data_IF_790662475801
#
_entry.id   IF_790662475801
#
_cell.length_a   1.000
_cell.length_b   1.000
_cell.length_c   1.000
_cell.angle_alpha   90.00
_cell.angle_beta   90.00
_cell.angle_gamma   90.00
#
_symmetry.space_group_name_H-M   'P 1'
#
loop_
_entity.id
_entity.type
_entity.pdbx_description
1 polymer ?
#
# COMPACT_ATOMS: atom_id res chain seq x y z
N UNK A 1 30.99 8.23 -23.91
CA UNK A 1 31.77 8.43 -22.32
C UNK A 1 31.86 9.36 -22.16
N UNK A 2 30.68 9.40 -21.23
CA UNK A 2 30.09 11.16 -20.42
C UNK A 2 29.46 10.16 -18.60
N UNK A 3 30.52 10.25 -18.18
CA UNK A 3 30.21 10.66 -16.80
C UNK A 3 28.90 11.59 -16.30
N UNK A 4 28.36 11.41 -14.90
CA UNK A 4 27.69 11.70 -14.56
C UNK A 4 27.24 11.21 -13.21
N UNK A 5 27.63 11.17 -12.27
CA UNK A 5 27.74 10.51 -10.82
C UNK A 5 26.48 11.09 -10.34
N UNK A 6 25.73 10.07 -9.61
CA UNK A 6 25.04 10.15 -8.80
C UNK A 6 25.39 10.77 -7.56
N UNK A 7 25.46 12.29 -6.84
CA UNK A 7 25.44 12.49 -6.20
C UNK A 7 24.40 12.56 -4.75
N UNK A 8 24.94 11.54 -3.93
CA UNK A 8 24.32 11.04 -2.75
C UNK A 8 24.50 12.30 -1.96
N UNK A 9 23.42 13.54 -1.44
CA UNK A 9 22.98 14.33 -0.78
C UNK A 9 24.19 14.20 0.77
N UNK A 10 25.32 15.12 0.86
CA UNK A 10 26.19 15.35 1.51
C UNK A 10 25.73 15.50 3.04
N UNK A 11 24.59 15.72 3.20
CA UNK A 11 23.87 16.76 4.60
C UNK A 11 22.20 16.18 4.38
N UNK A 12 21.67 15.62 5.33
CA UNK A 12 20.46 15.89 5.62
C UNK A 12 20.78 16.98 7.14
N UNK A 13 19.95 18.00 6.52
CA UNK A 13 19.62 19.16 7.45
C UNK A 13 19.71 19.11 8.96
N UNK A 14 20.50 19.14 10.35
CA UNK A 14 20.32 19.08 11.34
C UNK A 14 19.38 20.11 12.15
N UNK A 15 17.95 19.09 12.21
CA UNK A 15 17.00 19.57 12.75
C UNK A 15 16.02 18.45 13.18
N UNK A 16 15.92 17.73 14.14
CA UNK A 16 15.55 16.70 14.82
C UNK A 16 15.74 16.99 16.63
N UNK A 17 15.15 17.75 17.37
CA UNK A 17 15.21 17.73 18.79
C UNK A 17 14.12 16.14 19.23
N UNK A 18 15.48 15.67 20.21
CA UNK A 18 15.17 14.61 20.78
C UNK A 18 13.90 13.59 20.88
N UNK A 19 14.12 12.41 20.27
CA UNK A 19 13.38 11.75 20.26
C UNK A 19 13.00 10.37 20.78
N UNK A 20 12.64 9.60 22.16
CA UNK A 20 12.73 8.40 22.38
C UNK A 20 11.64 7.34 22.33
N UNK A 21 11.61 5.81 22.71
CA UNK A 21 10.87 4.49 21.93
C UNK A 21 9.64 5.12 22.24
N UNK A 22 8.45 5.52 22.66
CA UNK A 22 7.39 6.07 22.55
C UNK A 22 7.07 6.45 20.82
N UNK A 23 8.09 7.70 20.62
CA UNK A 23 7.95 8.41 19.39
C UNK A 23 8.35 8.04 17.85
N UNK A 24 8.60 6.84 17.56
CA UNK A 24 8.68 6.21 16.33
C UNK A 24 7.73 5.56 15.59
N UNK A 25 6.67 5.01 17.22
CA UNK A 25 5.37 5.16 16.14
C UNK A 25 4.60 6.38 16.82
N UNK A 26 5.42 7.68 17.34
CA UNK A 26 4.57 8.15 17.46
C UNK A 26 4.34 9.36 16.27
N UNK A 27 5.85 9.24 15.52
CA UNK A 27 6.31 10.58 14.81
C UNK A 27 5.83 10.00 13.20
N UNK A 28 5.59 8.76 12.92
CA UNK A 28 4.74 8.03 11.92
C UNK A 28 3.39 8.58 12.39
N UNK A 29 2.81 8.26 13.26
CA UNK A 29 1.47 8.79 13.52
C UNK A 29 1.02 10.35 13.68
N UNK A 30 2.49 11.30 13.82
CA UNK A 30 1.92 12.19 13.76
C UNK A 30 1.88 12.66 12.78
N UNK A 31 2.22 11.84 11.56
CA UNK A 31 2.22 12.61 10.04
C UNK A 31 0.94 12.11 9.39
N UNK A 32 0.97 10.98 9.90
CA UNK A 32 -0.04 10.05 8.94
C UNK A 32 -1.45 10.04 9.99
N UNK A 33 -1.58 10.02 10.57
CA UNK A 33 -3.07 10.49 11.82
C UNK A 33 -3.32 9.36 11.62
N UNK A 34 -4.80 9.14 11.76
CA UNK A 34 -5.35 7.95 11.35
C UNK A 34 -5.46 6.99 10.30
N UNK A 35 -4.50 7.16 9.49
CA UNK A 35 -3.96 6.31 8.48
C UNK A 35 -2.84 5.27 8.43
N UNK A 36 -2.20 5.96 10.30
CA UNK A 36 -0.83 5.52 10.21
C UNK A 36 -0.89 3.63 9.83
N UNK A 37 -1.72 3.12 10.69
CA UNK A 37 -1.97 1.81 11.19
C UNK A 37 -2.00 0.82 9.50
N UNK A 38 -3.18 1.72 8.42
CA UNK A 38 -3.46 1.09 7.47
C UNK A 38 -2.57 1.02 6.47
N UNK A 39 -1.24 1.96 6.45
CA UNK A 39 -0.49 2.53 5.49
C UNK A 39 0.85 1.68 6.22
N UNK A 40 0.97 2.11 7.20
CA UNK A 40 2.23 0.58 7.98
C UNK A 40 2.26 -0.95 7.97
N UNK A 41 0.92 -1.14 8.27
CA UNK A 41 0.74 -2.37 7.68
C UNK A 41 1.74 -3.37 6.21
N UNK A 42 1.48 -2.83 5.75
CA UNK A 42 2.31 -2.63 4.45
C UNK A 42 3.51 -2.49 3.75
N UNK A 43 4.43 -1.75 4.94
CA UNK A 43 5.48 -0.80 4.88
C UNK A 43 5.77 0.22 3.73
N UNK A 44 4.72 0.37 3.44
CA UNK A 44 4.47 1.63 2.31
C UNK A 44 5.12 2.99 2.82
N UNK A 45 4.89 3.25 4.03
CA UNK A 45 4.98 4.70 5.01
C UNK A 45 6.81 4.24 5.46
N UNK A 46 7.84 3.68 4.66
CA UNK A 46 8.96 3.54 4.15
C UNK A 46 9.62 4.17 2.84
N UNK A 47 7.87 3.51 2.20
CA UNK A 47 8.76 4.26 0.70
C UNK A 47 8.68 5.84 0.60
N UNK A 48 7.47 6.34 1.15
CA UNK A 48 7.24 7.75 1.40
C UNK A 48 8.56 8.62 2.08
N UNK A 49 9.64 7.73 2.22
CA UNK A 49 10.86 8.45 3.13
C UNK A 49 11.68 8.75 1.90
N UNK A 50 11.55 7.91 0.77
CA UNK A 50 12.18 8.23 -0.36
C UNK A 50 11.95 8.98 -1.06
N UNK A 51 13.17 10.27 -1.66
CA UNK A 51 12.57 11.11 -2.63
C UNK A 51 11.52 10.38 -4.17
N UNK A 52 10.82 10.75 -4.06
CA UNK A 52 9.67 10.37 -5.26
C UNK A 52 9.64 8.92 -4.80
N UNK A 53 8.80 8.74 -3.65
CA UNK A 53 8.23 7.35 -3.32
C UNK A 53 6.78 8.06 -2.80
N UNK A 54 6.15 9.05 -3.19
CA UNK A 54 4.82 9.34 -2.84
C UNK A 54 3.53 8.99 -3.93
N UNK A 55 4.36 9.10 -4.86
CA UNK A 55 3.42 8.76 -6.44
C UNK A 55 3.46 10.22 -7.23
N UNK A 56 4.57 10.93 -7.28
CA UNK A 56 4.82 11.53 -8.25
C UNK A 56 4.95 11.52 -9.71
N UNK A 57 4.34 11.66 -10.67
CA UNK A 57 4.30 11.42 -11.86
C UNK A 57 3.49 10.42 -12.20
N UNK A 58 2.74 9.47 -11.37
CA UNK A 58 2.37 8.58 -11.86
C UNK A 58 0.36 9.65 -11.98
N UNK A 59 0.10 8.70 -12.79
CA UNK A 59 -1.63 8.98 -13.15
C UNK A 59 -2.35 7.83 -12.83
N UNK A 60 -3.23 7.61 -11.56
CA UNK A 60 -4.23 7.03 -11.46
C UNK A 60 -5.53 6.80 -11.28
N UNK A 61 -6.34 6.56 -12.38
CA UNK A 61 -7.71 6.53 -12.81
C UNK A 61 -8.52 5.77 -11.45
N UNK A 62 -9.59 6.37 -11.93
CA UNK A 62 -10.44 6.10 -10.21
C UNK A 62 -11.81 5.61 -10.52
N UNK A 63 -12.19 4.68 -10.94
CA UNK A 63 -13.35 4.27 -11.82
C UNK A 63 -14.28 3.81 -10.00
N UNK A 64 -15.13 4.37 -10.04
CA UNK A 64 -16.40 4.42 -8.68
C UNK A 64 -17.71 4.74 -9.47
N UNK A 65 -18.06 5.51 -8.35
CA UNK A 65 -19.87 5.78 -8.08
C UNK A 65 -20.08 7.01 -8.26
N UNK A 66 -19.38 7.96 -7.89
CA UNK A 66 -19.13 9.40 -7.65
C UNK A 66 -18.17 9.75 -7.10
N UNK A 67 -17.69 11.20 -6.72
CA UNK A 67 -16.72 11.89 -6.82
C UNK A 67 -17.40 13.05 -5.78
N UNK A 68 -18.67 12.65 -5.25
CA UNK A 68 -19.23 14.47 -4.35
C UNK A 68 -18.43 15.09 -3.65
N UNK A 69 -17.95 16.40 -3.94
CA UNK A 69 -17.50 17.20 -2.79
C UNK A 69 -15.86 16.50 -2.90
N UNK A 70 -15.59 16.24 -3.88
CA UNK A 70 -14.02 16.12 -4.16
C UNK A 70 -13.40 17.78 -4.87
N UNK A 71 -14.33 18.36 -5.45
CA UNK A 71 -13.86 19.48 -5.66
C UNK A 71 -14.01 20.60 -5.09
N UNK A 72 -14.46 20.93 -3.41
CA UNK A 72 -14.91 21.68 -2.53
C UNK A 72 -14.22 21.20 -1.25
N UNK A 73 -14.63 19.78 -0.94
CA UNK A 73 -13.67 19.46 0.71
C UNK A 73 -12.51 19.79 0.77
N UNK A 74 -11.89 19.92 2.28
CA UNK A 74 -10.84 20.72 2.42
C UNK A 74 -9.77 20.16 2.36
N UNK A 75 -9.71 18.25 2.55
CA UNK A 75 -8.75 17.33 2.42
C UNK A 75 -8.50 16.91 1.22
N UNK A 76 -8.96 17.47 0.06
CA UNK A 76 -8.20 17.70 -1.45
C UNK A 76 -7.87 18.74 -1.50
N UNK A 77 -7.69 19.63 -1.01
CA UNK A 77 -7.22 21.15 -1.33
C UNK A 77 -5.33 21.01 -1.72
N UNK A 78 -4.82 20.40 -1.09
CA UNK A 78 -3.66 20.02 -1.58
C UNK A 78 -3.43 19.30 -3.00
N UNK A 79 -4.47 18.80 -3.32
CA UNK A 79 -4.71 17.91 -4.72
C UNK A 79 -5.26 19.08 -5.45
N UNK A 80 -6.09 19.59 -5.56
CA UNK A 80 -6.22 20.64 -6.14
C UNK A 80 -5.73 21.93 -6.28
N UNK A 81 -4.83 22.28 -5.61
CA UNK A 81 -3.69 23.55 -5.66
C UNK A 81 -2.63 22.98 -6.87
N UNK A 82 -2.24 21.83 -6.40
CA UNK A 82 -1.40 21.28 -7.70
C UNK A 82 -1.97 20.82 -9.43
N UNK A 83 -3.29 21.38 -9.55
CA UNK A 83 -4.18 20.77 -10.01
C UNK A 83 -3.96 18.92 -10.92
N UNK A 84 -4.22 18.11 -9.56
CA UNK A 84 -3.53 16.88 -9.73
C UNK A 84 -5.02 16.40 -10.26
N UNK A 85 -6.22 16.70 -10.01
CA UNK A 85 -6.94 16.32 -11.11
C UNK A 85 -7.19 16.88 -12.46
N UNK A 86 -6.52 15.78 -13.28
CA UNK A 86 -6.00 15.53 -14.44
C UNK A 86 -7.26 15.65 -15.74
N UNK A 87 -8.40 15.04 -15.25
CA UNK A 87 -9.61 14.20 -15.95
C UNK A 87 -10.98 13.88 -14.65
N UNK A 88 -11.94 14.29 -15.70
CA UNK A 88 -13.01 14.03 -15.13
C UNK A 88 -14.13 13.58 -16.09
N UNK A 89 -14.64 12.42 -16.30
CA UNK A 89 -16.07 11.95 -16.89
C UNK A 89 -16.74 11.48 -16.08
N UNK A 90 -18.42 10.65 -16.52
CA UNK A 90 -19.33 10.52 -16.19
C UNK A 90 -19.89 9.65 -17.03
N UNK A 91 -19.49 8.66 -17.26
CA UNK A 91 -19.89 7.14 -18.04
C UNK A 91 -20.99 6.60 -17.73
N UNK A 92 -22.08 6.79 -16.67
CA UNK A 92 -22.92 6.34 -16.60
C UNK A 92 -24.00 7.57 -16.95
N UNK A 93 -23.77 8.37 -17.05
CA UNK A 93 -24.87 9.79 -17.37
C UNK A 93 -24.05 10.81 -17.96
N UNK A 94 -23.74 10.33 -19.35
CA UNK A 94 -22.89 11.35 -20.06
C UNK A 94 -23.01 12.66 -19.93
N UNK A 95 -22.05 13.38 -19.64
CA UNK A 95 -22.23 15.06 -19.68
C UNK A 95 -23.02 15.16 -17.94
N UNK A 96 -22.86 14.64 -16.91
CA UNK A 96 -23.03 14.67 -15.97
C UNK A 96 -21.81 15.35 -14.96
N UNK A 97 -22.50 15.80 -14.12
CA UNK A 97 -21.03 16.42 -13.15
C UNK A 97 -20.65 15.62 -11.88
N UNK A 98 -19.41 14.24 -11.58
CA UNK A 98 -19.02 13.51 -11.49
C UNK A 98 -18.50 14.15 -9.73
N UNK A 99 -18.88 15.60 -9.59
CA UNK A 99 -18.73 16.13 -8.23
C UNK A 99 -20.21 16.24 -7.24
N UNK A 100 -21.30 15.88 -7.94
CA UNK A 100 -22.30 15.91 -7.55
C UNK A 100 -23.10 14.84 -7.79
N UNK A 101 -22.33 13.50 -7.61
CA UNK A 101 -23.06 12.12 -7.59
C UNK A 101 -22.92 11.38 -6.27
N UNK A 102 -22.34 10.37 -6.02
CA UNK A 102 -22.59 9.82 -4.98
C UNK A 102 -21.14 9.97 -3.97
N UNK A 103 -20.80 9.71 -2.71
CA UNK A 103 -20.03 9.84 -1.86
C UNK A 103 -18.42 8.76 -1.74
N UNK A 104 -19.07 7.34 -2.46
CA UNK A 104 -18.30 6.53 -2.32
C UNK A 104 -16.67 6.99 -3.00
N UNK A 105 -17.03 7.13 -4.02
CA UNK A 105 -15.62 7.42 -4.94
C UNK A 105 -14.53 8.39 -4.15
N UNK A 106 -15.47 9.77 -3.75
CA UNK A 106 -14.51 10.28 -2.88
C UNK A 106 -13.93 9.85 -1.48
N UNK A 107 -14.84 9.10 -0.84
CA UNK A 107 -14.05 8.08 0.34
C UNK A 107 -12.96 7.26 -0.13
N UNK A 108 -13.09 6.60 -1.26
CA UNK A 108 -11.96 5.69 -2.30
C UNK A 108 -10.65 6.82 -2.29
N UNK A 109 -11.34 7.36 -2.58
CA UNK A 109 -10.55 8.59 -3.61
C UNK A 109 -9.13 9.41 -2.28
N UNK A 110 -9.76 9.70 -0.97
CA UNK A 110 -8.84 9.57 0.14
C UNK A 110 -8.04 8.63 0.69
N UNK A 111 -8.38 7.37 0.45
CA UNK A 111 -7.59 6.60 0.76
C UNK A 111 -6.00 6.88 0.40
N UNK A 112 -6.23 7.31 -0.78
CA UNK A 112 -5.06 7.47 -2.06
C UNK A 112 -4.46 9.01 -1.99
N UNK A 113 -5.18 10.06 -2.19
CA UNK A 113 -4.67 11.30 -2.36
C UNK A 113 -5.13 12.17 -0.90
N UNK A 114 -5.26 11.73 0.07
CA UNK A 114 -4.90 12.67 0.86
C UNK A 114 -3.40 13.45 1.34
N UNK A 115 -3.66 14.54 1.59
CA UNK A 115 -2.52 15.21 2.06
C UNK A 115 -2.49 15.88 3.51
N UNK A 116 -3.02 15.19 4.26
CA UNK A 116 -3.29 16.23 5.47
C UNK A 116 -2.64 15.85 6.81
N UNK A 117 -1.27 15.88 6.52
CA UNK A 117 -0.46 15.69 7.73
C UNK A 117 -1.16 15.55 8.95
N UNK A 118 -0.95 14.71 9.98
CA UNK A 118 -1.64 14.47 11.14
C UNK A 118 -3.18 14.74 11.49
N UNK A 119 -3.91 14.37 10.28
CA UNK A 119 -4.74 13.97 9.84
C UNK A 119 -5.10 12.44 9.54
N UNK A 120 -5.04 12.58 8.15
CA UNK A 120 -4.96 11.69 7.12
C UNK A 120 -4.31 11.88 5.93
N UNK A 121 -3.24 10.80 5.63
CA UNK A 121 -2.09 10.78 4.89
C UNK A 121 -2.32 9.33 3.76
N UNK A 122 -2.73 9.60 2.28
CA UNK A 122 -3.18 8.15 1.56
C UNK A 122 -2.15 7.81 1.42
N UNK A 123 -2.28 6.80 0.56
CA UNK A 123 -1.19 6.04 0.01
C UNK A 123 -0.31 6.28 -1.39
N UNK A 124 -1.21 7.05 -1.83
CA UNK A 124 0.10 8.34 -3.04
C UNK A 124 -0.77 9.67 -3.30
N UNK A 125 -0.37 10.50 -2.06
CA UNK A 125 -0.42 11.53 -1.67
C UNK A 125 -0.41 12.72 -2.92
N UNK A 126 0.82 12.17 -3.79
CA UNK A 126 1.70 13.31 -4.65
C UNK A 126 0.98 12.74 -5.98
N UNK A 127 0.83 11.47 -6.29
CA UNK A 127 0.06 10.92 -7.92
C UNK A 127 -0.95 12.15 -8.14
N UNK A 128 -0.92 12.34 -9.77
CA UNK A 128 -2.53 12.80 -10.12
C UNK A 128 -3.72 11.57 -10.45
N UNK A 129 -4.88 12.22 -10.51
CA UNK A 129 -5.98 11.39 -10.86
C UNK A 129 -7.22 11.74 -11.79
N UNK A 130 -7.33 10.81 -12.54
CA UNK A 130 -8.44 10.83 -13.17
C UNK A 130 -9.50 10.19 -12.85
N UNK A 131 -10.78 10.72 -12.32
CA UNK A 131 -11.88 10.26 -12.01
C UNK A 131 -13.02 10.36 -12.67
N UNK A 132 -13.35 8.57 -13.14
CA UNK A 132 -14.26 8.24 -13.73
C UNK A 132 -15.50 7.33 -13.33
N UNK A 133 -16.61 8.06 -13.39
CA UNK A 133 -18.17 7.61 -12.75
C UNK A 133 -18.25 6.56 -14.01
N UNK A 134 -18.63 5.14 -13.41
CA UNK A 134 -19.31 4.08 -14.18
C UNK A 134 -20.27 3.51 -13.92
N UNK A 135 -20.96 3.52 -12.32
CA UNK A 135 -21.72 3.06 -12.05
C UNK A 135 -23.08 4.13 -11.43
N UNK A 136 -24.13 3.56 -11.63
CA UNK A 136 -25.48 4.16 -11.50
C UNK A 136 -25.80 3.79 -10.01
N UNK A 137 -25.82 4.61 -8.75
CA UNK A 137 -26.08 4.03 -7.58
C UNK A 137 -27.51 3.97 -6.94
N UNK A 138 -28.67 3.85 -8.53
CA UNK A 138 -30.28 3.65 -8.18
C UNK A 138 -30.39 2.46 -8.55
N UNK A 139 -29.71 1.44 -9.63
CA UNK A 139 -29.63 -0.10 -10.10
C UNK A 139 -28.37 -0.35 -10.47
N UNK A 140 -28.59 -1.61 -10.35
CA UNK A 140 -27.68 -2.47 -10.64
C UNK A 140 -27.51 -3.55 -12.44
N UNK A 141 -27.13 -2.87 -13.07
CA UNK A 141 -27.55 -3.21 -14.32
C UNK A 141 -25.96 -4.00 -15.31
N UNK A 142 -26.18 -4.67 -16.18
CA UNK A 142 -25.45 -5.50 -16.54
C UNK A 142 -24.42 -4.10 -17.55
N UNK A 143 -24.89 -3.40 -18.26
CA UNK A 143 -24.37 -2.19 -19.06
C UNK A 143 -23.46 -1.50 -18.21
N UNK A 144 -23.53 -1.47 -16.85
CA UNK A 144 -22.21 -0.84 -15.92
C UNK A 144 -20.90 -1.47 -15.92
N UNK A 145 -21.17 -3.14 -16.87
CA UNK A 145 -19.90 -3.68 -16.81
C UNK A 145 -19.34 -2.49 -18.61
N UNK A 146 -20.18 -2.20 -19.17
CA UNK A 146 -19.94 -1.43 -20.31
C UNK A 146 -19.72 -0.14 -20.37
N UNK A 147 -19.36 0.40 -19.11
CA UNK A 147 -19.16 1.54 -18.76
C UNK A 147 -18.22 1.83 -18.12
N UNK A 148 -17.58 0.90 -17.39
CA UNK A 148 -16.16 0.37 -16.65
C UNK A 148 -15.76 0.41 -17.80
N UNK A 149 -16.00 -0.83 -19.29
CA UNK A 149 -14.77 -1.04 -20.14
C UNK A 149 -14.52 0.56 -20.56
N UNK A 150 -15.62 1.15 -21.03
CA UNK A 150 -15.00 2.59 -21.77
C UNK A 150 -14.87 3.89 -20.75
N UNK A 151 -14.64 3.31 -19.15
CA UNK A 151 -13.94 4.00 -17.88
C UNK A 151 -12.62 3.62 -18.26
N UNK A 152 -12.61 2.31 -18.45
CA UNK A 152 -10.71 1.73 -18.69
C UNK A 152 -10.03 2.26 -19.89
N UNK A 153 -10.88 2.71 -21.72
CA UNK A 153 -10.57 2.64 -22.46
C UNK A 153 -10.07 4.61 -22.39
N UNK A 154 -11.11 5.21 -21.55
CA UNK A 154 -10.57 6.48 -21.05
C UNK A 154 -9.08 6.57 -20.64
N UNK A 155 -8.84 5.59 -19.36
CA UNK A 155 -7.80 6.02 -18.74
C UNK A 155 -6.85 5.54 -19.50
N UNK A 156 -7.32 4.55 -20.46
CA UNK A 156 -5.97 3.99 -21.20
C UNK A 156 -5.05 5.36 -22.42
N UNK A 157 -6.27 5.88 -22.65
CA UNK A 157 -6.03 7.40 -23.77
C UNK A 157 -5.63 8.29 -22.90
N UNK A 158 -6.09 8.27 -21.57
CA UNK A 158 -5.26 9.29 -20.92
C UNK A 158 -3.78 8.91 -20.37
N UNK A 159 -3.01 7.53 -20.49
CA UNK A 159 -1.83 7.33 -20.13
C UNK A 159 -1.73 7.02 -19.12
N UNK A 160 -3.29 6.66 -17.70
CA UNK A 160 -2.87 6.11 -16.64
C UNK A 160 -1.90 5.13 -16.67
N UNK A 161 -1.28 4.95 -15.52
CA UNK A 161 -0.36 3.69 -15.34
C UNK A 161 -1.36 2.96 -13.95
N UNK A 162 -2.10 3.51 -13.60
CA UNK A 162 -2.68 2.27 -12.31
C UNK A 162 -4.56 2.72 -12.28
N UNK A 163 -4.74 1.91 -12.30
CA UNK A 163 -6.25 1.63 -12.59
C UNK A 163 -6.97 1.28 -10.90
N UNK A 164 -7.84 2.13 -9.98
CA UNK A 164 -8.43 1.57 -8.75
C UNK A 164 -9.77 1.41 -9.26
N UNK A 165 -10.33 0.01 -8.99
CA UNK A 165 -11.98 0.25 -9.00
C UNK A 165 -12.31 -0.51 -8.01
N UNK A 166 -12.81 0.37 -7.07
CA UNK A 166 -13.81 -0.26 -6.06
C UNK A 166 -15.72 -0.92 -6.18
N UNK A 167 -15.22 -1.65 -7.04
CA UNK A 167 -16.30 -2.27 -8.04
C UNK A 167 -16.57 -3.52 -8.16
N UNK A 168 -17.75 -4.54 -7.82
CA UNK A 168 -17.89 -5.96 -8.58
C UNK A 168 -18.73 -6.23 -8.73
N UNK A 169 -19.34 -7.09 -10.06
CA UNK A 169 -20.48 -7.54 -10.75
C UNK A 169 -20.63 -8.88 -9.89
N UNK A 170 -22.32 -9.23 -9.54
CA UNK A 170 -22.81 -10.61 -9.53
C UNK A 170 -23.99 -10.71 -9.96
N UNK A 171 -25.17 -10.32 -9.48
CA UNK A 171 -26.19 -10.25 -9.40
C UNK A 171 -26.88 -8.81 -9.83
N UNK A 172 -27.79 -8.87 -10.63
CA UNK A 172 -28.23 -7.65 -11.43
C UNK A 172 -29.79 -7.63 -11.34
N UNK A 173 -30.49 -6.07 -11.56
CA UNK A 173 -31.96 -5.87 -11.91
C UNK A 173 -32.66 -6.86 -12.66
N UNK A 174 -32.10 -7.57 -13.50
CA UNK A 174 -32.32 -8.40 -14.20
C UNK A 174 -31.86 -10.19 -14.12
N UNK A 175 -32.48 -10.83 -13.12
CA UNK A 175 -31.88 -11.98 -12.75
C UNK A 175 -31.32 -12.84 -13.81
N UNK A 176 -31.78 -12.66 -14.96
CA UNK A 176 -30.96 -13.50 -16.80
C UNK A 176 -30.12 -12.62 -16.98
N UNK A 177 -29.20 -12.11 -16.23
CA UNK A 177 -28.41 -11.38 -16.60
C UNK A 177 -27.10 -11.57 -15.61
N UNK A 178 -27.41 -12.44 -14.57
CA UNK A 178 -26.72 -12.87 -13.26
C UNK A 178 -25.03 -13.49 -14.04
N UNK A 179 -24.18 -13.09 -13.07
CA UNK A 179 -23.14 -14.01 -13.29
C UNK A 179 -23.48 -15.11 -12.22
N UNK A 180 -23.06 -16.62 -12.66
CA UNK A 180 -22.57 -17.82 -11.89
C UNK A 180 -20.89 -17.63 -11.62
N UNK A 181 -20.89 -18.29 -10.52
CA UNK A 181 -19.31 -18.58 -9.99
C UNK A 181 -18.81 -19.33 -11.41
N UNK A 182 -19.08 -20.09 -12.32
CA UNK A 182 -18.37 -20.63 -13.20
C UNK A 182 -18.02 -20.07 -14.45
N UNK A 183 -18.89 -18.76 -14.37
CA UNK A 183 -18.22 -17.57 -15.14
C UNK A 183 -17.19 -16.50 -14.84
N UNK A 184 -16.51 -16.99 -13.46
CA UNK A 184 -15.64 -16.04 -13.28
C UNK A 184 -14.28 -16.59 -12.99
N UNK A 185 -14.25 -16.75 -14.74
CA UNK A 185 -12.94 -17.89 -15.20
C UNK A 185 -11.79 -16.64 -15.84
N UNK A 186 -12.14 -15.46 -15.60
CA UNK A 186 -11.56 -14.19 -16.45
C UNK A 186 -11.60 -14.04 -17.68
N UNK A 187 -12.31 -14.88 -18.66
CA UNK A 187 -12.52 -15.22 -20.06
C UNK A 187 -13.47 -14.88 -20.29
N UNK A 188 -15.43 -14.91 -19.60
CA UNK A 188 -16.41 -15.36 -19.66
C UNK A 188 -16.98 -13.87 -19.77
N UNK A 189 -16.74 -13.02 -18.51
CA UNK A 189 -17.66 -11.80 -18.27
C UNK A 189 -16.80 -10.66 -18.98
N UNK A 190 -17.42 -9.92 -19.82
CA UNK A 190 -16.82 -8.76 -20.28
C UNK A 190 -15.77 -7.71 -19.56
N UNK A 191 -16.02 -7.67 -18.22
CA UNK A 191 -15.78 -6.70 -17.73
C UNK A 191 -13.75 -7.34 -17.38
N UNK A 192 -13.53 -8.86 -16.98
CA UNK A 192 -12.89 -9.66 -16.90
C UNK A 192 -12.28 -9.49 -18.33
N UNK A 193 -12.26 -9.46 -19.22
CA UNK A 193 -11.84 -9.61 -20.25
C UNK A 193 -11.25 -8.21 -20.51
N UNK A 194 -12.12 -7.38 -20.26
CA UNK A 194 -11.36 -6.27 -20.29
C UNK A 194 -10.31 -5.32 -19.52
N UNK A 195 -10.24 -5.84 -18.01
CA UNK A 195 -9.37 -5.59 -17.17
C UNK A 195 -8.05 -6.04 -17.37
N UNK A 196 -8.33 -7.95 -18.19
CA UNK A 196 -6.66 -7.91 -18.56
C UNK A 196 -6.14 -7.61 -19.63
N UNK A 197 -7.26 -6.79 -21.27
CA UNK A 197 -6.54 -6.61 -21.84
C UNK A 197 -6.23 -4.91 -21.04
N UNK A 198 -6.81 -4.25 -20.28
CA UNK A 198 -5.64 -3.03 -19.40
C UNK A 198 -4.40 -3.10 -19.28
N UNK A 199 -4.08 -4.61 -18.46
CA UNK A 199 -3.24 -5.14 -18.16
C UNK A 199 -2.08 -4.87 -19.62
N UNK A 200 -2.49 -5.78 -20.39
CA UNK A 200 -1.68 -6.09 -21.61
C UNK A 200 -1.49 -4.45 -22.26
N UNK A 201 -2.39 -3.31 -22.34
CA UNK A 201 -2.04 -2.12 -22.42
C UNK A 201 -0.70 -1.79 -21.43
N UNK A 202 -0.88 -1.95 -20.12
CA UNK A 202 0.63 -1.79 -19.49
C UNK A 202 0.11 -0.90 -18.39
N UNK A 203 -1.19 -0.89 -17.82
CA UNK A 203 -1.81 -0.61 -16.95
C UNK A 203 -1.72 -1.78 -15.81
N UNK A 204 -1.68 -1.07 -14.35
CA UNK A 204 -1.61 -2.03 -13.36
C UNK A 204 -2.71 -1.71 -12.93
N UNK A 205 -4.10 -2.81 -12.46
CA UNK A 205 -5.32 -2.47 -12.77
C UNK A 205 -5.02 -3.58 -11.19
N UNK A 206 -5.93 -2.62 -10.00
CA UNK A 206 -5.90 -2.68 -8.81
C UNK A 206 -7.51 -3.20 -8.40
N UNK A 207 -8.09 -4.06 -8.41
CA UNK A 207 -9.99 -4.07 -7.85
C UNK A 207 -10.10 -4.79 -6.57
N UNK A 208 -11.08 -4.74 -5.97
CA UNK A 208 -11.68 -5.20 -4.65
C UNK A 208 -12.23 -6.11 -4.90
N UNK A 209 -12.32 -7.37 -4.23
CA UNK A 209 -12.56 -8.58 -3.99
C UNK A 209 -13.91 -8.89 -3.93
N UNK A 210 -14.13 -8.24 -3.54
CA UNK A 210 -15.65 -7.94 -2.99
C UNK A 210 -16.33 -7.96 -1.97
N UNK A 211 -17.47 -8.37 -1.40
CA UNK A 211 -18.49 -8.03 0.30
C UNK A 211 -19.25 -9.03 0.58
N UNK A 212 -18.97 -10.14 -0.31
CA UNK A 212 -19.83 -11.24 -0.29
C UNK A 212 -19.25 -12.25 0.48
N UNK A 213 -18.30 -12.19 1.53
CA UNK A 213 -17.82 -13.41 2.10
C UNK A 213 -18.55 -13.95 3.41
N UNK A 214 -19.71 -13.09 3.39
CA UNK A 214 -20.62 -13.79 4.69
C UNK A 214 -22.06 -14.13 3.90
N UNK A 215 -22.18 -13.96 2.77
CA UNK A 215 -23.94 -14.24 2.40
C UNK A 215 -23.65 -15.27 1.33
N UNK A 216 -24.94 -15.89 0.11
CA UNK A 216 -24.82 -17.08 -0.33
C UNK A 216 -23.90 -16.45 -1.99
N UNK A 217 -23.79 -15.58 -1.49
CA UNK A 217 -22.30 -15.42 -3.13
C UNK A 217 -21.14 -16.24 -2.46
N UNK A 218 -20.62 -15.53 -1.46
CA UNK A 218 -19.28 -16.04 -0.73
C UNK A 218 -17.78 -15.51 -1.84
N UNK A 219 -18.22 -16.21 -3.35
CA UNK A 219 -16.96 -15.76 -4.09
C UNK A 219 -16.06 -14.29 -4.47
N UNK A 220 -15.57 -14.01 -5.05
CA UNK A 220 -15.21 -12.89 -5.65
C UNK A 220 -16.43 -12.11 -6.70
N UNK A 221 -15.86 -11.26 -7.44
CA UNK A 221 -16.90 -10.83 -8.41
C UNK A 221 -16.14 -10.63 -9.46
N UNK A 222 -16.80 -10.31 -10.22
CA UNK A 222 -16.22 -9.75 -11.82
C UNK A 222 -16.06 -8.16 -11.85
N UNK A 223 -14.66 -7.62 -11.79
CA UNK A 223 -13.60 -8.22 -12.54
C UNK A 223 -12.52 -8.49 -11.43
N UNK A 224 -12.54 -8.85 -10.26
CA UNK A 224 -11.94 -9.70 -9.49
C UNK A 224 -10.88 -10.65 -10.30
N UNK A 225 -11.46 -11.56 -10.64
CA UNK A 225 -11.18 -12.71 -11.53
C UNK A 225 -10.51 -12.72 -12.57
N UNK A 226 -10.12 -11.21 -13.18
CA UNK A 226 -9.23 -11.29 -13.84
C UNK A 226 -7.89 -12.00 -13.83
N UNK A 227 -7.32 -12.02 -14.98
CA UNK A 227 -6.13 -12.33 -15.69
C UNK A 227 -5.40 -11.11 -15.08
N UNK A 228 -3.73 -10.94 -14.65
CA UNK A 228 -3.13 -10.54 -14.15
C UNK A 228 -3.26 -9.27 -13.53
N UNK A 229 -4.33 -8.65 -13.01
CA UNK A 229 -4.83 -8.04 -12.01
C UNK A 229 -4.46 -7.73 -10.44
N UNK A 230 -4.00 -7.18 -10.00
CA UNK A 230 -4.52 -7.01 -8.50
C UNK A 230 -5.72 -7.35 -7.78
N UNK A 231 -6.19 -8.59 -7.41
CA UNK A 231 -7.35 -8.16 -6.74
C UNK A 231 -7.16 -8.39 -5.36
N UNK A 232 -7.76 -7.52 -4.35
CA UNK A 232 -7.82 -6.95 -3.18
C UNK A 232 -8.44 -7.32 -2.07
N UNK A 233 -7.73 -8.44 -1.17
CA UNK A 233 -9.19 -9.28 0.03
C UNK A 233 -8.90 -7.64 1.12
N UNK A 234 -10.05 -8.04 1.78
CA UNK A 234 -9.95 -6.94 3.31
C UNK A 234 -9.58 -8.01 4.43
N UNK A 235 -8.51 -7.35 5.29
CA UNK A 235 -8.29 -7.92 6.76
C UNK A 235 -8.75 -6.33 7.51
N UNK A 236 -8.59 -7.23 8.97
CA UNK A 236 -8.48 -6.05 10.40
C UNK A 236 -7.19 -5.64 10.26
N UNK A 237 -7.10 -4.49 11.15
CA UNK A 237 -5.80 -4.07 11.62
C UNK A 237 -4.97 -5.16 12.61
N UNK A 238 -5.47 -6.28 12.79
CA UNK A 238 -4.52 -7.51 13.50
C UNK A 238 -4.52 -8.68 12.62
N UNK A 239 -4.42 -8.31 10.93
CA UNK A 239 -4.34 -9.03 10.03
C UNK A 239 -5.34 -10.53 9.70
N UNK A 240 -5.94 -10.17 10.02
CA UNK A 240 -7.37 -11.47 10.13
C UNK A 240 -8.11 -10.73 8.80
N UNK A 241 -8.64 -12.27 8.19
CA UNK A 241 -9.61 -11.67 6.96
C UNK A 241 -10.90 -11.45 7.76
N UNK A 242 -11.20 -9.90 6.99
CA UNK A 242 -12.99 -9.76 7.13
C UNK A 242 -13.68 -10.67 7.07
N UNK A 243 -14.88 -10.88 7.75
CA UNK A 243 -15.33 -11.91 7.73
C UNK A 243 -16.77 -11.49 5.88
N UNK A 244 -16.75 -10.67 6.02
CA UNK A 244 -17.69 -9.73 4.27
C UNK A 244 -16.41 -9.76 3.42
N UNK A 245 -15.38 -9.97 3.29
CA UNK A 245 -14.23 -10.35 2.13
C UNK A 245 -14.88 -11.66 1.21
N UNK A 246 -15.23 -11.18 0.37
CA UNK A 246 -15.57 -11.90 -0.98
C UNK A 246 -14.00 -12.96 -1.18
N UNK A 247 -14.31 -14.00 -1.59
CA UNK A 247 -13.32 -15.10 -1.53
C UNK A 247 -12.87 -15.98 -2.75
N UNK A 248 -11.49 -16.64 -2.92
CA UNK A 248 -11.47 -16.74 -4.25
C UNK A 248 -11.84 -18.75 -4.01
N UNK A 249 -10.87 -19.71 -4.71
CA UNK A 249 -10.43 -19.05 -6.20
C UNK A 249 -11.24 -18.52 -7.07
N UNK A 250 -10.59 -18.12 -7.99
CA UNK A 250 -11.26 -17.86 -9.51
C UNK A 250 -11.86 -19.75 -10.05
N UNK A 251 -13.25 -19.00 -10.44
CA UNK A 251 -13.36 -20.59 -10.96
C UNK A 251 -12.75 -21.63 -11.98
N UNK A 252 -11.94 -21.06 -12.38
CA UNK A 252 -10.81 -21.76 -13.44
C UNK A 252 -9.49 -22.62 -12.03
N UNK A 253 -9.71 -22.31 -10.92
CA UNK A 253 -8.46 -22.60 -9.87
C UNK A 253 -7.50 -21.49 -9.69
N UNK A 254 -7.60 -20.17 -10.06
CA UNK A 254 -6.26 -19.39 -9.95
C UNK A 254 -6.22 -18.58 -8.33
N UNK A 255 -5.21 -18.29 -7.61
CA UNK A 255 -5.00 -17.58 -6.56
C UNK A 255 -5.80 -16.40 -6.73
N UNK A 256 -7.40 -16.18 -6.03
CA UNK A 256 -7.87 -14.81 -5.77
C UNK A 256 -8.43 -14.85 -4.46
N UNK A 257 -8.59 -13.61 -3.88
CA UNK A 257 -8.03 -12.54 -4.08
C UNK A 257 -6.60 -12.85 -4.46
N UNK A 258 -5.62 -11.77 -4.85
CA UNK A 258 -4.07 -11.77 -5.14
C UNK A 258 -3.72 -11.23 -3.60
N UNK A 259 -4.19 -10.52 -3.05
CA UNK A 259 -3.42 -9.91 -2.08
C UNK A 259 -4.39 -9.66 -1.22
N UNK A 260 -4.32 -8.90 0.17
CA UNK A 260 -5.06 -8.30 1.45
C UNK A 260 -4.35 -6.94 1.64
N UNK A 261 -5.56 -6.29 1.90
CA UNK A 261 -5.09 -4.91 2.83
C UNK A 261 -5.80 -4.76 3.93
N UNK A 262 -6.16 -3.49 4.72
CA UNK A 262 -6.91 -3.40 5.31
C UNK A 262 -8.12 -2.67 4.79
N UNK A 263 -8.87 -3.51 5.10
CA UNK A 263 -10.59 -3.13 4.73
C UNK A 263 -11.57 -3.25 6.30
N UNK A 264 -11.44 -3.36 7.16
CA UNK A 264 -12.12 -3.00 8.61
C UNK A 264 -11.58 -1.76 9.17
N UNK A 265 -12.03 -1.10 9.60
CA UNK A 265 -11.68 0.27 10.57
C UNK A 265 -11.04 1.01 9.90
N UNK A 266 -10.66 1.14 8.24
CA UNK A 266 -9.87 1.71 7.26
C UNK A 266 -10.16 3.40 7.33
N UNK A 267 -9.30 3.96 7.69
CA UNK A 267 -9.52 5.92 8.03
C UNK A 267 -9.59 6.27 6.33
N UNK A 268 -10.61 7.23 6.45
CA UNK A 268 -11.07 7.32 5.44
C UNK A 268 -11.91 8.77 5.40
N UNK A 269 -11.81 9.52 4.40
CA UNK A 269 -13.29 10.58 4.40
C UNK A 269 -14.53 10.20 4.50
N UNK A 270 -15.51 10.80 5.86
CA UNK A 270 -16.73 10.32 6.01
C UNK A 270 -18.15 9.97 4.28
N UNK A 271 -18.67 9.46 4.49
CA UNK A 271 -20.22 9.40 3.73
C UNK A 271 -20.91 10.94 3.54
N UNK A 272 -20.91 11.42 5.00
CA UNK A 272 -21.92 12.38 5.46
C UNK A 272 -21.35 13.66 5.64
N UNK A 273 -20.10 13.70 6.18
CA UNK A 273 -19.28 14.71 6.43
C UNK A 273 -17.76 14.80 6.44
N UNK A 274 -17.26 16.15 6.63
CA UNK A 274 -16.10 16.48 6.65
C UNK A 274 -15.19 15.66 7.76
N UNK A 275 -15.08 14.50 8.23
CA UNK A 275 -15.02 13.77 9.35
C UNK A 275 -13.92 12.21 9.09
N UNK A 276 -13.07 12.44 9.35
CA UNK A 276 -12.14 11.11 9.27
C UNK A 276 -12.74 9.94 10.09
N UNK A 277 -13.30 8.98 9.53
CA UNK A 277 -13.82 8.14 10.63
C UNK A 277 -13.55 6.01 9.56
N UNK A 278 -13.25 5.44 10.17
CA UNK A 278 -13.42 3.85 10.32
C UNK A 278 -15.00 3.01 9.06
N UNK A 279 -14.28 2.84 7.98
CA UNK A 279 -15.05 2.33 7.01
C UNK A 279 -14.37 0.77 6.75
N UNK A 280 -15.21 0.13 6.47
CA UNK A 280 -15.43 -1.20 5.88
C UNK A 280 -15.69 -1.59 4.67
N UNK A 281 -15.17 -2.23 3.70
CA UNK A 281 -14.99 -3.01 2.86
C UNK A 281 -14.27 -2.92 1.86
N UNK A 282 -13.94 -3.67 1.18
CA UNK A 282 -12.55 -4.41 0.36
C UNK A 282 -12.93 -3.10 -0.77
N UNK A 283 -13.45 -2.18 -0.84
CA UNK A 283 -13.21 -0.86 -1.83
C UNK A 283 -12.68 0.12 -1.11
N UNK A 284 -11.79 -0.19 0.26
CA UNK A 284 -10.91 0.63 1.08
C UNK A 284 -9.81 -0.10 1.20
N UNK A 285 -9.51 -1.61 0.58
CA UNK A 285 -8.65 -2.20 0.73
C UNK A 285 -7.82 -1.74 -0.68
N UNK A 286 -8.30 -1.87 -2.22
CA UNK A 286 -8.11 -1.67 -3.25
C UNK A 286 -7.37 -0.71 -3.51
N UNK A 287 -8.08 0.74 -2.62
CA UNK A 287 -7.36 1.83 -2.91
C UNK A 287 -6.00 2.49 -1.87
N UNK A 288 -6.10 1.16 -1.04
CA UNK A 288 -4.59 1.14 -0.36
C UNK A 288 -3.30 0.59 -0.71
N UNK A 289 -3.60 -0.58 -1.64
CA UNK A 289 -2.83 -1.22 -2.71
C UNK A 289 -2.26 -0.41 -4.21
N UNK A 290 -3.57 0.16 -4.96
CA UNK A 290 -3.61 0.68 -6.05
C UNK A 290 -2.31 2.13 -5.64
N UNK A 291 -2.75 3.28 -4.52
CA UNK A 291 -1.50 4.11 -3.89
C UNK A 291 -0.05 3.36 -3.77
N UNK A 292 0.16 2.00 -3.23
CA UNK A 292 0.98 1.66 -3.05
C UNK A 292 1.96 1.29 -4.17
N UNK A 293 1.06 0.70 -4.69
CA UNK A 293 2.03 0.45 -6.12
C UNK A 293 2.15 1.37 -7.20
N UNK A 294 1.44 2.11 -6.90
CA UNK A 294 2.07 3.86 -7.87
C UNK A 294 3.50 4.34 -7.40
N UNK A 295 3.34 4.26 -5.73
CA UNK A 295 4.62 4.69 -5.00
C UNK A 295 5.77 3.73 -5.55
N UNK A 296 5.31 2.18 -5.89
CA UNK A 296 6.70 1.23 -5.79
C UNK A 296 7.05 1.56 -7.29
N UNK A 297 6.13 1.27 -7.85
CA UNK A 297 6.56 1.70 -9.51
C UNK A 297 7.13 2.78 -10.31
N UNK A 298 6.92 4.27 -9.46
CA UNK A 298 7.75 5.41 -9.67
C UNK A 298 9.20 5.09 -9.34
N UNK A 299 9.42 5.09 -8.08
CA UNK A 299 10.59 4.03 -7.82
C UNK A 299 11.55 3.17 -8.78
N UNK A 300 10.58 2.33 -9.45
CA UNK A 300 11.07 1.95 -10.14
C UNK A 300 11.06 2.00 -11.83
N UNK A 301 10.87 3.35 -12.14
CA UNK A 301 10.40 3.89 -14.02
C UNK A 301 10.76 3.07 -14.91
N UNK A 302 12.12 2.12 -14.83
CA UNK A 302 12.21 0.70 -15.80
C UNK A 302 11.94 -0.57 -15.73
N UNK A 303 10.90 -0.47 -14.69
CA UNK A 303 9.56 -1.83 -14.34
C UNK A 303 8.35 -1.67 -15.67
N UNK A 304 7.99 -3.01 -15.90
CA UNK A 304 6.89 -2.85 -16.35
C UNK A 304 5.92 -3.33 -15.24
N UNK A 305 4.67 -3.27 -15.75
CA UNK A 305 3.20 -2.88 -14.84
C UNK A 305 3.50 -4.35 -14.69
N UNK A 306 3.72 -5.80 -15.03
CA UNK A 306 3.95 -7.16 -14.76
C UNK A 306 4.81 -6.78 -13.82
N UNK A 307 6.12 -6.33 -13.37
CA UNK A 307 7.01 -7.11 -13.10
C UNK A 307 6.67 -5.88 -11.51
N UNK A 308 6.11 -4.94 -11.29
CA UNK A 308 5.82 -4.45 -10.94
C UNK A 308 4.68 -5.74 -9.83
N UNK A 309 4.19 -5.41 -9.82
CA UNK A 309 2.57 -6.87 -10.11
C UNK A 309 3.05 -8.22 -9.50
N UNK A 310 4.64 -8.16 -10.05
CA UNK A 310 4.78 -10.01 -9.29
C UNK A 310 5.75 -9.17 -8.17
N UNK A 311 6.09 -8.29 -7.57
CA UNK A 311 7.23 -7.81 -6.72
C UNK A 311 6.24 -7.72 -5.76
N UNK A 312 4.74 -7.23 -5.66
CA UNK A 312 3.97 -6.97 -4.69
C UNK A 312 3.15 -8.29 -4.70
N UNK A 313 3.26 -9.19 -4.96
CA UNK A 313 2.55 -10.98 -4.96
C UNK A 313 3.79 -11.88 -3.84
N UNK A 314 5.14 -11.50 -4.34
CA UNK A 314 6.28 -12.15 -3.80
C UNK A 314 6.66 -11.43 -2.64
N UNK A 315 6.43 -10.19 -2.40
CA UNK A 315 6.46 -10.01 -1.26
C UNK A 315 5.76 -9.80 0.35
N UNK A 316 4.34 -10.64 -0.42
CA UNK A 316 3.44 -10.72 0.59
C UNK A 316 3.58 -11.96 1.65
N UNK A 317 2.87 -11.61 2.76
CA UNK A 317 3.23 -12.24 4.18
C UNK A 317 3.17 -13.70 4.05
N UNK A 318 1.97 -14.51 2.64
CA UNK A 318 1.97 -15.99 2.44
C UNK A 318 2.08 -16.16 1.17
N UNK A 319 3.30 -15.20 0.44
CA UNK A 319 3.85 -16.12 -0.70
C UNK A 319 4.05 -17.60 -1.15
N UNK A 320 4.51 -18.39 0.03
CA UNK A 320 4.68 -19.28 -0.40
C UNK A 320 3.79 -20.32 0.09
N UNK A 321 2.60 -20.28 0.49
CA UNK A 321 1.36 -21.14 0.68
C UNK A 321 -0.12 -20.29 0.33
N UNK A 322 -0.18 -19.61 -0.90
CA UNK A 322 -1.57 -18.86 -0.54
C UNK A 322 -2.82 -19.69 0.04
N UNK A 323 -3.89 -18.87 -0.05
CA UNK A 323 -5.18 -19.22 0.07
C UNK A 323 -6.46 -18.51 -0.74
N UNK A 324 -7.64 -19.21 -0.40
CA UNK A 324 -8.53 -18.09 -0.72
C UNK A 324 -9.22 -17.34 -0.07
N UNK A 325 -8.50 -16.48 0.98
CA UNK A 325 -8.89 -16.08 2.10
C UNK A 325 -8.09 -14.41 1.73
N UNK A 326 -7.08 -14.24 1.52
CA UNK A 326 -5.83 -13.65 1.90
C UNK A 326 -5.24 -13.71 0.46
N UNK A 327 -5.08 -14.33 -0.74
CA UNK A 327 -4.25 -14.57 -1.50
C UNK A 327 -2.99 -15.06 -1.35
N UNK A 328 -2.19 -14.26 -1.84
CA UNK A 328 -0.92 -14.02 -1.35
C UNK A 328 -0.29 -13.30 0.28
N UNK A 329 -1.38 -12.82 0.25
CA UNK A 329 -1.40 -12.12 1.71
C UNK A 329 -1.08 -10.54 1.80
N UNK A 330 -0.58 -9.97 2.55
CA UNK A 330 -0.37 -8.72 2.95
C UNK A 330 0.73 -8.44 2.32
N UNK A 331 0.79 -7.48 1.05
CA UNK A 331 2.69 -7.13 0.88
C UNK A 331 3.05 -6.21 1.57
N UNK A 332 4.32 -6.16 1.26
CA UNK A 332 5.79 -5.71 1.99
C UNK A 332 6.33 -4.64 1.05
N UNK A 333 6.03 -3.34 1.11
CA UNK A 333 6.38 -2.49 -0.34
C UNK A 333 7.88 -2.48 -0.01
N UNK A 334 8.63 -2.61 1.11
CA UNK A 334 9.70 -2.33 1.55
C UNK A 334 10.65 -3.76 0.80
N UNK A 335 10.01 -4.82 1.16
CA UNK A 335 10.36 -6.44 -0.04
C UNK A 335 10.30 -6.14 -0.91
N UNK A 336 9.26 -5.49 -1.52
CA UNK A 336 8.86 -5.45 -3.13
C UNK A 336 10.10 -4.23 -3.80
N UNK A 337 10.31 -3.73 -3.54
CA UNK A 337 11.10 -2.24 -3.76
C UNK A 337 12.62 -3.18 -3.97
N UNK A 338 13.14 -3.68 -2.81
CA UNK A 338 14.51 -4.66 -2.97
C UNK A 338 14.56 -5.65 -3.60
N UNK A 339 12.98 -6.36 -4.20
CA UNK A 339 12.66 -7.37 -5.27
C UNK A 339 13.45 -6.69 -6.52
N UNK A 340 12.39 -5.53 -6.91
CA UNK A 340 13.05 -4.59 -8.05
C UNK A 340 14.01 -4.27 -8.18
N UNK A 341 15.07 -4.22 -7.37
CA UNK A 341 16.48 -3.40 -7.38
C UNK A 341 17.47 -4.64 -7.19
N UNK A 342 16.94 -5.89 -7.69
CA UNK A 342 18.30 -6.99 -8.05
C UNK A 342 18.56 -7.40 -6.91
N UNK A 343 18.37 -7.27 -5.25
CA UNK A 343 18.94 -7.61 -4.21
C UNK A 343 18.28 -8.95 -4.18
N UNK A 344 19.47 -9.98 -4.56
CA UNK A 344 19.37 -11.40 -3.78
C UNK A 344 18.55 -11.46 -2.54
N UNK A 345 17.24 -12.21 -2.51
CA UNK A 345 16.57 -12.22 -1.61
C UNK A 345 16.58 -13.45 -0.30
N UNK A 346 17.37 -14.23 -1.45
CA UNK A 346 17.24 -15.30 -1.02
C UNK A 346 18.25 -15.87 0.72
N UNK A 347 17.43 -16.19 1.23
CA UNK A 347 17.90 -16.31 2.85
C UNK A 347 17.45 -14.94 3.22
N UNK A 348 16.36 -14.14 3.07
CA UNK A 348 15.79 -13.46 3.82
C UNK A 348 14.41 -13.54 4.85
N UNK A 349 14.12 -15.07 4.66
CA UNK A 349 13.06 -16.10 5.56
C UNK A 349 14.48 -16.06 7.22
N UNK A 350 15.96 -15.67 6.69
CA UNK A 350 16.87 -15.99 7.73
C UNK A 350 16.80 -13.74 8.20
N UNK A 351 16.17 -13.66 9.43
CA UNK A 351 16.60 -12.33 10.18
C UNK A 351 18.37 -11.42 9.84
N UNK A 352 17.78 -10.29 9.16
CA UNK A 352 18.93 -9.45 8.54
C UNK A 352 18.86 -8.41 8.95
N UNK A 353 19.97 -7.59 9.48
CA UNK A 353 19.96 -6.13 9.59
C UNK A 353 20.12 -5.66 8.30
N UNK A 354 19.17 -4.79 7.96
CA UNK A 354 19.61 -3.47 6.80
C UNK A 354 19.99 -2.37 7.59
N UNK A 355 21.49 -2.19 7.57
CA UNK A 355 21.58 -0.84 7.79
C UNK A 355 21.98 -0.02 9.88
N UNK A 356 22.84 0.63 9.89
CA UNK A 356 22.63 1.80 10.56
C UNK A 356 23.11 2.89 11.11
N UNK A 357 22.08 3.67 11.01
CA UNK A 357 22.29 4.82 10.55
C UNK A 357 21.58 6.02 11.58
N UNK A 358 22.15 7.40 11.66
CA UNK A 358 23.81 7.81 11.21
C UNK A 358 25.05 6.91 11.96
N UNK A 359 26.22 6.68 11.06
CA UNK A 359 27.35 6.18 11.69
C UNK A 359 28.16 6.96 10.77
N UNK A 360 28.92 8.29 11.81
CA UNK A 360 28.82 8.18 13.66
C UNK A 360 27.84 8.80 13.58
N UNK A 361 27.51 8.20 14.87
CA UNK A 361 25.98 8.39 15.77
C UNK A 361 26.23 9.59 17.37
N UNK A 362 25.27 10.73 17.56
CA UNK A 362 25.82 11.17 18.61
C UNK A 362 24.73 10.41 19.52
N UNK A 363 23.24 11.37 20.01
CA UNK A 363 22.56 10.38 20.28
C UNK A 363 21.37 10.09 20.26
N UNK A 364 21.69 8.99 19.03
CA UNK A 364 20.79 8.42 18.96
C UNK A 364 20.84 7.40 17.22
N UNK A 365 20.79 5.93 17.06
CA UNK A 365 21.35 5.49 15.75
C UNK A 365 19.74 5.13 15.43
N UNK A 366 19.80 4.50 13.91
CA UNK A 366 18.37 3.77 13.75
C UNK A 366 18.89 2.51 13.09
N UNK A 367 18.67 1.55 14.12
CA UNK A 367 18.62 -0.31 13.29
C UNK A 367 17.50 -0.30 12.43
N UNK A 368 18.00 -0.83 10.95
CA UNK A 368 16.82 -1.42 10.45
C UNK A 368 17.00 -2.81 10.02
N UNK A 369 15.92 -3.56 10.44
CA UNK A 369 15.93 -4.68 10.06
C UNK A 369 14.94 -5.92 9.62
N UNK A 370 14.74 -6.75 8.90
CA UNK A 370 13.97 -7.69 8.72
C UNK A 370 13.49 -9.04 9.61
N UNK A 371 12.15 -8.73 10.03
CA UNK A 371 11.75 -10.54 11.06
C UNK A 371 11.44 -10.32 10.07
N UNK A 372 11.28 -12.53 10.27
CA UNK A 372 9.91 -13.04 9.37
C UNK A 372 9.22 -14.09 9.98
N UNK A 373 9.29 -13.40 11.51
CA UNK A 373 8.50 -13.89 12.72
C UNK A 373 7.85 -13.08 13.67
N UNK A 374 6.98 -13.14 14.49
CA UNK A 374 6.86 -12.49 16.03
C UNK A 374 8.33 -13.19 16.85
N UNK A 375 8.89 -11.99 17.27
CA UNK A 375 10.55 -12.18 17.70
C UNK A 375 11.15 -11.18 18.27
N UNK A 376 11.57 -11.89 18.95
CA UNK A 376 12.86 -10.75 20.62
C UNK A 376 14.04 -10.23 19.49
N UNK A 377 13.82 -9.16 19.42
CA UNK A 377 15.55 -8.39 18.95
C UNK A 377 15.85 -8.00 19.96
N UNK A 378 17.16 -8.42 20.36
CA UNK A 378 18.18 -7.40 21.33
C UNK A 378 18.78 -7.49 20.14
N UNK A 379 19.61 -6.00 21.01
CA UNK A 379 20.63 -5.01 20.74
C UNK A 379 21.50 -4.77 21.71
N UNK A 380 22.52 -5.09 21.49
CA UNK A 380 24.02 -5.19 21.90
C UNK A 380 25.20 -4.28 21.53
N UNK A 381 25.33 -2.90 22.45
CA UNK A 381 26.94 -2.68 21.75
C UNK A 381 27.95 -3.20 22.75
N UNK A 382 29.22 -3.55 22.42
CA UNK A 382 30.41 -3.62 22.85
C UNK A 382 31.53 -2.85 22.83
N UNK A 383 32.17 -2.68 23.28
CA UNK A 383 33.35 -2.05 23.01
C UNK A 383 34.62 -2.71 22.61
N UNK A 384 35.66 -1.91 22.62
CA UNK A 384 36.64 -3.09 21.75
C UNK A 384 37.69 -3.62 23.00
N UNK A 385 36.92 -3.99 24.09
CA UNK A 385 37.66 -4.88 24.59
C UNK A 385 36.37 -5.99 24.73
N UNK A 386 35.30 -6.01 24.58
CA UNK A 386 34.66 -7.40 24.07
C UNK A 386 33.60 -6.50 25.84
N UNK A 387 33.49 -5.97 26.23
CA UNK A 387 32.32 -5.17 27.42
C UNK A 387 31.22 -4.86 26.70
N UNK A 388 30.06 -5.13 27.54
CA UNK A 388 29.14 -4.43 27.34
C UNK A 388 29.16 -3.39 27.66
N UNK A 389 28.89 -2.22 26.66
CA UNK A 389 28.68 -0.94 26.82
C UNK A 389 27.06 -0.60 27.13
N UNK A 390 26.12 -1.15 26.44
CA UNK A 390 24.93 -0.74 25.84
C UNK A 390 23.81 -1.93 25.62
N UNK A 391 22.95 -2.35 26.04
CA UNK A 391 21.90 -3.34 25.54
C UNK A 391 20.40 -2.68 25.64
N UNK A 392 19.73 -3.62 24.38
CA UNK A 392 18.32 -3.14 24.87
C UNK A 392 17.09 -4.13 24.37
N UNK A 393 16.31 -4.35 24.15
CA UNK A 393 15.63 -5.56 23.81
C UNK A 393 14.05 -5.29 23.48
N UNK A 394 13.74 -5.33 22.35
CA UNK A 394 12.19 -5.26 21.82
C UNK A 394 11.46 -6.47 21.46
N UNK A 395 10.10 -6.62 21.50
CA UNK A 395 9.44 -7.52 20.93
C UNK A 395 8.81 -7.11 19.70
N UNK A 396 8.87 -7.76 18.81
CA UNK A 396 8.25 -7.53 17.76
C UNK A 396 6.85 -8.41 17.32
N UNK A 397 5.85 -8.25 16.52
CA UNK A 397 4.93 -8.76 16.92
C UNK A 397 4.45 -9.05 15.61
N UNK A 398 5.60 -9.09 14.82
CA UNK A 398 4.90 -9.46 13.41
C UNK A 398 6.21 -10.06 12.26
N UNK A 399 5.77 -10.38 11.20
CA UNK A 399 6.99 -10.72 9.89
C UNK A 399 6.96 -9.70 9.28
N UNK A 400 7.68 -8.56 9.17
CA UNK A 400 8.13 -7.25 8.67
C UNK A 400 9.33 -6.86 8.75
N UNK A 401 9.61 -5.74 7.76
CA UNK A 401 10.79 -5.08 8.02
C UNK A 401 10.49 -3.30 8.88
N UNK A 402 11.08 -3.13 10.11
CA UNK A 402 11.63 -2.81 11.17
C UNK A 402 12.81 -1.91 11.30
N UNK A 403 12.07 -0.50 11.65
CA UNK A 403 13.30 0.66 11.70
C UNK A 403 13.18 0.89 13.35
N UNK A 404 13.81 0.53 14.21
CA UNK A 404 14.34 0.42 15.63
C UNK A 404 15.32 1.70 16.02
N UNK A 405 14.20 2.90 15.85
CA UNK A 405 15.63 4.12 16.45
C UNK A 405 15.95 4.12 17.81
N UNK A 406 17.44 4.14 18.24
CA UNK A 406 17.45 3.47 19.51
C UNK A 406 17.84 5.12 20.16
N UNK A 407 17.54 5.54 21.16
CA UNK A 407 17.56 6.66 22.02
C UNK A 407 17.02 6.70 23.30
N UNK A 408 18.28 6.34 24.47
CA UNK A 408 18.09 6.42 25.41
C UNK A 408 18.99 7.04 26.61
N UNK A 409 19.07 7.69 27.52
CA UNK A 409 19.89 8.00 29.13
C UNK A 409 21.16 6.95 28.18
N UNK A 410 21.11 5.86 28.63
CA UNK A 410 22.23 5.27 29.02
C UNK A 410 23.40 5.07 27.33
N UNK A 411 22.47 5.32 26.75
CA UNK A 411 23.22 5.46 25.32
C UNK A 411 23.73 6.65 24.75
N UNK A 412 23.00 7.65 25.50
CA UNK A 412 23.87 8.99 25.56
C UNK A 412 25.08 9.09 26.59
N UNK A 413 24.98 8.20 27.39
CA UNK A 413 26.60 8.21 28.48
C UNK A 413 27.35 8.02 27.61
N UNK A 414 27.54 6.85 26.77
CA UNK A 414 28.87 6.56 25.85
C UNK A 414 29.70 7.06 25.71
N UNK A 415 31.18 6.88 26.26
CA UNK A 415 32.46 7.52 25.73
C UNK A 415 32.14 7.75 24.18
N UNK A 416 32.78 8.52 23.28
CA UNK A 416 33.14 8.67 21.93
C UNK A 416 34.15 7.25 21.90
N UNK A 417 33.65 6.88 20.63
CA UNK A 417 33.95 5.41 20.15
C UNK A 417 33.96 4.50 19.34
N UNK A 418 34.97 3.54 18.98
CA UNK A 418 33.98 2.75 17.87
C UNK A 418 33.62 1.30 18.89
N UNK A 419 32.36 1.20 18.90
CA UNK A 419 31.81 0.07 19.12
C UNK A 419 31.08 -1.18 18.19
N UNK A 420 30.78 -2.19 18.60
CA UNK A 420 30.12 -3.34 18.09
C UNK A 420 28.74 -3.75 18.51
N UNK A 421 27.95 -3.37 17.48
CA UNK A 421 26.27 -3.42 17.56
C UNK A 421 25.82 -4.83 17.22
N UNK A 422 25.89 -5.45 18.27
CA UNK A 422 25.50 -7.54 17.89
C UNK A 422 23.89 -6.79 17.86
N UNK A 423 22.67 -7.69 17.41
CA UNK A 423 21.73 -7.39 16.81
C UNK A 423 21.34 -9.14 16.75
N UNK A 424 20.76 -9.58 17.88
CA UNK A 424 19.94 -10.83 18.41
C UNK A 424 18.68 -11.28 18.19
N UNK A 425 18.62 -11.88 17.04
CA UNK A 425 17.01 -12.22 15.85
C UNK A 425 16.96 -13.37 15.42
N UNK A 426 15.97 -14.07 15.91
CA UNK A 426 15.34 -15.62 15.58
C UNK A 426 16.88 -16.81 15.54
N UNK A 427 17.35 -16.06 16.72
CA UNK A 427 18.40 -17.74 17.30
C UNK A 427 19.85 -16.65 16.18
N UNK A 428 19.66 -15.73 15.10
CA UNK A 428 20.89 -15.52 14.22
C UNK A 428 21.48 -14.27 15.42
N UNK A 429 22.72 -14.24 15.23
CA UNK A 429 23.51 -13.40 15.87
C UNK A 429 24.03 -12.06 14.54
N UNK A 430 23.63 -10.95 14.21
CA UNK A 430 24.39 -10.02 13.70
C UNK A 430 25.46 -9.18 14.21
N UNK A 431 26.83 -8.45 13.49
CA UNK A 431 27.43 -7.80 14.48
C UNK A 431 27.49 -6.24 13.39
N UNK A 432 27.73 -5.13 13.73
CA UNK A 432 27.96 -4.50 12.64
C UNK A 432 28.88 -3.45 13.68
N UNK A 433 29.93 -2.68 12.99
CA UNK A 433 30.81 -1.28 13.64
C UNK A 433 29.80 -0.58 13.19
N UNK A 434 30.06 0.68 14.65
CA UNK A 434 29.31 1.57 14.61
C UNK A 434 30.23 2.39 15.28
N UNK A 435 30.06 3.96 15.48
CA UNK A 435 31.09 4.99 15.94
C UNK A 435 30.27 5.79 16.66
N UNK A 436 30.38 6.19 17.68
CA UNK A 436 29.60 7.20 18.63
C UNK A 436 30.62 8.76 18.76
N UNK A 437 30.30 9.65 18.37
CA UNK A 437 30.76 10.97 17.62
C UNK A 437 30.72 11.51 19.64
N UNK A 438 32.29 11.66 19.41
CA UNK A 438 32.50 12.89 20.49
C UNK A 438 31.66 14.46 20.61
N UNK A 439 31.14 14.59 21.90
CA UNK A 439 30.52 15.81 22.23
C UNK A 439 31.77 17.20 21.76
#
# INVERSE_FOLDING_TARGET
RVDDGVRVPERIPDKFPGVSKSEIGTHYQEIYGASYRQVSMMNLHLLHQLAGGRGEGMLIGVLDSGFDGVDSADLFTPLRQRAGIRWTQDLAEPGGDVFQRHWHGRSVLSVMAADAPGSLMGTAPKADYALLRTEFEASEFIWEEDNWIAGAEVADSLGCDVLNTSLGYTTFEDSLTDHTYSELDGQTTRISIAAGIAVEKGMVVVNSAGNSGNNGWFHIGAPADAFGILAVGAVDHDRRTASFSSRGPSADGRVKPDVAAVGVQCAALSPWDAAIIGVNGTSFSSPLVAGAAACLWQLHPDRSNVEIMDAIRRSASQWDAPDAEQGFGIPDLWRAHLLLGGSDLTGLAGSKVLQVQPVPFDDFFVVELFTGAADRVKLQLTDAAGRIAWQAEQVVDTEAYLQLRVQDEPLQRLGAGVYVLQVELGGTTLARQVVKAGR
#
